data_IF_194593040688
#
_entry.id   IF_194593040688
#
_cell.length_a   1.000
_cell.length_b   1.000
_cell.length_c   1.000
_cell.angle_alpha   90.00
_cell.angle_beta   90.00
_cell.angle_gamma   90.00
#
_symmetry.space_group_name_H-M   'P 1'
#
loop_
_entity.id
_entity.type
_entity.pdbx_description
1 polymer ?
#
# COMPACT_ATOMS: atom_id res chain seq x y z
N UNK A 1 19.56 -8.39 -5.98
CA UNK A 1 18.20 -8.41 -5.76
C UNK A 1 17.83 -7.92 -4.18
N UNK A 2 17.62 -6.95 -4.39
CA UNK A 2 17.05 -6.30 -2.85
C UNK A 2 15.80 -6.93 -2.28
N UNK A 3 15.30 -7.66 -1.92
CA UNK A 3 14.30 -8.59 -1.26
C UNK A 3 14.00 -7.28 -0.24
N UNK A 4 12.69 -5.78 -0.62
CA UNK A 4 12.50 -5.25 0.54
C UNK A 4 12.37 -6.28 1.96
N UNK A 5 12.84 -6.27 3.02
CA UNK A 5 12.38 -7.09 4.12
C UNK A 5 11.24 -6.74 4.68
N UNK A 6 10.65 -5.34 4.44
CA UNK A 6 9.95 -5.20 4.91
C UNK A 6 8.38 -5.76 5.03
N UNK A 7 8.07 -6.32 3.23
CA UNK A 7 7.60 -6.81 2.62
C UNK A 7 6.83 -7.94 3.74
N UNK A 8 8.02 -8.49 4.20
CA UNK A 8 7.94 -9.73 4.74
C UNK A 8 6.81 -10.08 6.21
N UNK A 9 7.15 -8.42 6.85
CA UNK A 9 6.23 -8.01 7.85
C UNK A 9 4.66 -8.18 7.85
N UNK A 10 4.16 -7.97 6.39
CA UNK A 10 2.92 -7.66 6.70
C UNK A 10 2.02 -8.97 5.80
N UNK A 11 1.10 -8.86 6.93
CA UNK A 11 -0.18 -10.29 6.48
C UNK A 11 -1.45 -9.34 5.84
N UNK A 12 -2.04 -9.93 5.45
CA UNK A 12 -3.12 -9.99 4.59
C UNK A 12 -4.54 -9.97 5.77
N UNK A 13 -4.93 -8.77 6.45
CA UNK A 13 -5.97 -8.67 7.30
C UNK A 13 -5.08 -7.47 8.29
N UNK A 14 -3.60 -7.38 8.09
CA UNK A 14 -2.84 -5.52 9.16
C UNK A 14 -3.54 -5.36 8.79
N UNK A 15 -3.50 -4.44 10.09
CA UNK A 15 -4.08 -2.94 9.68
C UNK A 15 -2.58 -2.24 9.54
N UNK A 16 -2.09 -1.34 8.55
CA UNK A 16 -0.71 -0.71 8.20
C UNK A 16 -1.40 1.04 8.29
N UNK A 17 -0.44 2.11 8.11
CA UNK A 17 -0.75 3.56 8.00
C UNK A 17 0.36 4.06 7.10
N UNK A 18 0.29 4.86 6.58
CA UNK A 18 1.13 5.55 5.80
C UNK A 18 1.91 6.20 5.93
N UNK A 19 3.54 5.63 6.33
CA UNK A 19 4.25 6.25 7.12
C UNK A 19 5.19 7.23 6.05
N UNK A 20 5.46 7.13 4.69
CA UNK A 20 5.84 7.92 4.09
C UNK A 20 4.89 8.16 2.33
N UNK A 21 4.95 9.09 2.07
CA UNK A 21 4.04 9.58 0.66
C UNK A 21 4.79 9.32 -0.63
N UNK A 22 4.43 7.65 -1.08
CA UNK A 22 4.90 7.36 -2.23
C UNK A 22 4.64 8.61 -3.25
N UNK A 23 5.12 9.11 -4.76
CA UNK A 23 4.96 9.74 -5.54
C UNK A 23 3.78 9.45 -6.36
N UNK A 24 3.66 8.47 -6.16
CA UNK A 24 2.07 7.44 -7.59
C UNK A 24 1.60 6.32 -6.61
N UNK A 25 0.24 6.52 -6.41
CA UNK A 25 -0.71 5.29 -6.21
C UNK A 25 -1.14 5.15 -7.32
N UNK A 26 -0.64 3.33 -7.73
CA UNK A 26 -1.76 2.92 -8.32
C UNK A 26 -3.09 2.06 -7.93
N UNK A 27 -3.90 2.36 -8.46
CA UNK A 27 -5.31 1.52 -8.49
C UNK A 27 -4.97 -0.28 -8.34
N UNK A 28 -5.64 -0.58 -7.15
CA UNK A 28 -6.08 -2.06 -7.93
C UNK A 28 -7.29 -2.75 -8.70
N UNK A 29 -7.67 -1.87 -9.36
CA UNK A 29 -8.72 -2.16 -11.05
C UNK A 29 -7.89 -2.68 -11.43
N UNK A 30 -9.20 -4.00 -12.39
CA UNK A 30 -8.55 -4.27 -13.56
C UNK A 30 -7.74 -3.62 -14.52
N UNK A 31 -7.92 -2.14 -14.59
CA UNK A 31 -7.40 -1.33 -15.25
C UNK A 31 -6.12 -0.25 -14.33
N UNK A 32 -5.52 -0.51 -13.68
CA UNK A 32 -4.25 0.27 -12.77
C UNK A 32 -4.00 1.32 -13.58
N UNK A 33 -4.70 2.43 -12.57
CA UNK A 33 -4.58 3.75 -12.84
C UNK A 33 -3.15 4.60 -12.21
N UNK A 34 -2.28 5.21 -12.47
CA UNK A 34 -1.83 6.35 -11.68
C UNK A 34 -2.36 6.99 -10.94
N UNK A 35 -2.75 7.16 -9.88
CA UNK A 35 -3.90 8.63 -8.92
C UNK A 35 -2.85 9.26 -8.11
N UNK A 36 -2.78 10.66 -8.59
CA UNK A 36 -1.79 11.12 -7.16
C UNK A 36 -2.11 11.07 -5.99
N UNK A 37 -0.39 10.98 -5.51
CA UNK A 37 -0.86 10.94 -3.82
C UNK A 37 -1.66 11.66 -2.88
N UNK A 38 -2.58 12.48 -3.21
CA UNK A 38 -3.42 13.56 -2.68
C UNK A 38 -4.83 13.02 -2.16
N UNK A 39 -5.25 11.01 -3.06
CA UNK A 39 -5.50 10.17 -2.07
C UNK A 39 -5.35 9.71 -1.03
N UNK A 40 -4.53 9.46 -0.38
CA UNK A 40 -3.81 9.17 0.88
C UNK A 40 -2.93 10.25 1.64
N UNK A 41 -3.03 10.06 2.96
CA UNK A 41 -2.23 11.54 3.95
C UNK A 41 -1.22 10.63 4.12
N UNK A 42 -0.17 11.01 5.14
CA UNK A 42 0.98 10.72 5.86
C UNK A 42 -0.12 10.49 6.78
N UNK A 43 -0.02 9.37 7.36
CA UNK A 43 -0.96 8.93 9.02
C UNK A 43 -1.75 8.22 8.54
N UNK A 44 -2.45 7.51 7.21
CA UNK A 44 -3.69 7.24 7.10
C UNK A 44 -3.32 5.90 7.08
N UNK A 45 -4.66 5.08 7.58
CA UNK A 45 -4.91 3.84 7.84
C UNK A 45 -5.61 3.21 7.09
N UNK A 46 -5.01 2.30 6.27
CA UNK A 46 -5.70 1.00 5.76
C UNK A 46 -5.58 -0.44 6.13
N UNK A 47 -6.48 -1.46 5.45
CA UNK A 47 -6.21 -2.75 5.95
C UNK A 47 -5.24 -3.18 4.65
N UNK A 48 -5.17 -4.27 4.78
CA UNK A 48 -4.21 -5.25 3.44
C UNK A 48 -5.49 -5.95 3.56
N UNK A 49 -5.46 -5.75 1.71
CA UNK A 49 -6.32 -6.55 1.58
C UNK A 49 -5.97 -8.03 0.62
N UNK A 50 -4.68 -7.56 0.06
CA UNK A 50 -4.34 -9.21 -0.90
C UNK A 50 -2.43 -8.13 -1.31
N UNK A 51 -1.82 -9.27 -0.98
CA UNK A 51 -0.54 -9.32 -1.67
C UNK A 51 0.10 -9.61 -2.65
N UNK A 52 0.89 -8.93 -3.74
CA UNK A 52 0.90 -9.37 -5.13
C UNK A 52 2.44 -9.66 -4.95
N UNK A 53 3.30 -11.03 -5.76
CA UNK A 53 4.27 -11.09 -6.03
C UNK A 53 4.98 -9.70 -6.13
N UNK A 54 5.93 -9.69 -6.15
CA UNK A 54 6.87 -8.17 -5.91
C UNK A 54 6.54 -6.99 -5.23
N UNK A 55 5.88 -7.16 -3.72
CA UNK A 55 6.64 -6.46 -3.62
C UNK A 55 5.08 -5.25 -2.71
N UNK A 56 4.84 -5.31 -3.62
CA UNK A 56 3.42 -4.83 -3.54
C UNK A 56 1.76 -4.89 -2.88
N UNK A 57 1.44 -4.67 -2.23
CA UNK A 57 0.32 -4.96 -1.26
C UNK A 57 -1.36 -4.19 -1.56
N UNK A 58 -2.16 -4.70 -1.53
CA UNK A 58 -3.09 -3.74 -1.92
C UNK A 58 -4.12 -3.25 -0.68
N UNK A 59 -3.90 -2.04 -0.71
CA UNK A 59 -5.03 -1.87 0.90
C UNK A 59 -5.80 -0.95 0.45
N UNK A 60 -6.93 -1.55 1.52
CA UNK A 60 -8.26 -0.74 1.36
C UNK A 60 -8.04 0.28 2.52
N UNK A 61 -7.92 1.57 2.04
CA UNK A 61 -8.23 3.30 2.99
C UNK A 61 -9.97 3.77 2.58
N UNK A 62 -10.08 4.52 2.90
CA UNK A 62 -11.42 4.63 2.98
C UNK A 62 -11.68 5.39 1.80
N UNK A 63 -10.81 5.99 0.84
CA UNK A 63 -10.66 6.56 -0.29
C UNK A 63 -11.00 5.73 -1.32
N UNK A 64 -10.38 4.25 -1.39
CA UNK A 64 -10.09 3.66 -2.24
C UNK A 64 -9.26 1.91 -2.13
N UNK A 65 -9.12 1.37 -3.12
CA UNK A 65 -7.95 0.13 -2.90
C UNK A 65 -6.89 0.90 -3.81
N UNK A 66 -5.92 0.95 -2.93
CA UNK A 66 -4.39 1.00 -3.64
C UNK A 66 -3.09 0.28 -3.45
N UNK A 67 -2.99 -0.25 -4.51
CA UNK A 67 -1.45 -0.82 -4.52
C UNK A 67 -0.29 0.19 -3.56
N UNK A 68 0.36 -0.43 -2.89
CA UNK A 68 1.43 0.02 -2.51
C UNK A 68 2.22 -0.23 -2.00
N UNK A 69 4.07 -0.56 -1.97
CA UNK A 69 5.03 -0.48 -2.02
C UNK A 69 5.09 -0.99 0.13
N UNK A 70 5.41 -2.08 0.31
CA UNK A 70 5.29 -2.33 2.21
C UNK A 70 6.49 -1.17 2.38
N UNK A 71 7.32 -0.52 1.28
CA UNK A 71 8.12 0.50 2.26
C UNK A 71 7.84 1.66 2.49
N UNK A 72 6.57 2.20 2.29
CA UNK A 72 5.95 3.25 2.45
C UNK A 72 4.85 3.02 3.21
N UNK A 73 4.76 2.17 3.82
CA UNK A 73 3.84 1.59 5.49
C UNK A 73 4.81 1.07 6.68
N UNK A 74 3.77 1.58 7.12
CA UNK A 74 4.07 0.54 8.93
C UNK A 74 3.25 0.15 9.37
N UNK A 75 3.40 -0.80 10.04
CA UNK A 75 2.57 -1.50 11.31
C UNK A 75 1.93 -0.24 11.78
N UNK A 76 0.35 -0.24 12.00
CA UNK A 76 -0.66 -0.02 13.23
C UNK A 76 -0.42 -0.05 14.39
#
# INVERSE_FOLDING_TARGET
>A
MAENENVKAFEVGDRVKIASLPPYLKSADPMPMLRPPDLVKLGDEGTILSRKPGGYLGIRFSQGTFLIDGQYLEKS
#
